data_IF_638566119798
#
_entry.id   IF_638566119798
#
_cell.length_a   1.000
_cell.length_b   1.000
_cell.length_c   1.000
_cell.angle_alpha   90.00
_cell.angle_beta   90.00
_cell.angle_gamma   90.00
#
_symmetry.space_group_name_H-M   'P 1'
#
loop_
_entity.id
_entity.type
_entity.pdbx_description
1 polymer ?
#
# COMPACT_ATOMS: atom_id res chain seq x y z
N UNK A 1 -35.22 -11.42 -40.80
CA UNK A 1 -34.68 -11.57 -39.57
C UNK A 1 -33.25 -11.46 -39.72
N UNK A 2 -31.98 -10.12 -39.76
CA UNK A 2 -31.20 -10.29 -39.14
C UNK A 2 -30.94 -10.24 -37.53
N UNK A 3 -29.76 -11.33 -36.96
CA UNK A 3 -29.89 -11.51 -35.40
C UNK A 3 -29.07 -10.57 -35.22
N UNK A 4 -29.48 -9.73 -33.99
CA UNK A 4 -28.54 -9.23 -33.29
C UNK A 4 -27.07 -9.57 -33.39
N UNK A 5 -26.67 -8.46 -33.68
CA UNK A 5 -24.79 -8.41 -33.48
C UNK A 5 -24.91 -7.72 -32.19
N UNK A 6 -24.25 -9.26 -31.53
CA UNK A 6 -23.43 -8.88 -30.30
C UNK A 6 -22.46 -7.60 -30.89
N UNK A 7 -22.62 -6.46 -29.46
CA UNK A 7 -21.81 -5.44 -29.71
C UNK A 7 -20.40 -5.86 -29.82
N UNK A 8 -19.10 -5.25 -30.65
CA UNK A 8 -17.92 -5.64 -30.58
C UNK A 8 -17.38 -5.37 -28.93
N UNK A 9 -16.86 -6.32 -28.96
CA UNK A 9 -16.51 -6.25 -27.63
C UNK A 9 -14.78 -5.36 -27.76
N UNK A 10 -15.01 -4.67 -26.86
CA UNK A 10 -14.04 -3.81 -27.15
C UNK A 10 -12.42 -4.26 -26.54
N UNK A 11 -11.67 -4.61 -27.65
CA UNK A 11 -10.43 -5.34 -26.94
C UNK A 11 -9.34 -4.88 -25.75
N UNK A 12 -9.91 -3.22 -25.72
CA UNK A 12 -9.10 -2.32 -24.78
C UNK A 12 -10.03 -3.24 -23.24
N UNK A 13 -11.31 -2.88 -23.55
CA UNK A 13 -12.39 -3.53 -21.89
C UNK A 13 -11.68 -5.18 -22.16
N UNK A 14 -11.42 -5.97 -22.86
CA UNK A 14 -10.95 -7.67 -22.40
C UNK A 14 -9.74 -7.56 -21.81
N UNK A 15 -8.95 -6.40 -22.51
CA UNK A 15 -7.49 -6.40 -21.94
C UNK A 15 -7.22 -6.00 -20.79
N UNK A 16 -8.56 -4.98 -19.53
CA UNK A 16 -8.40 -4.18 -18.60
C UNK A 16 -9.53 -5.67 -17.87
N UNK A 17 -10.41 -6.25 -18.17
CA UNK A 17 -10.92 -7.56 -17.39
C UNK A 17 -9.76 -8.55 -17.39
N UNK A 18 -8.88 -8.84 -17.84
CA UNK A 18 -7.97 -9.77 -17.51
C UNK A 18 -6.45 -9.40 -16.68
N UNK A 19 -6.33 -8.12 -16.95
CA UNK A 19 -5.73 -7.09 -16.44
C UNK A 19 -5.67 -7.00 -14.43
N UNK A 20 -7.20 -6.87 -14.64
CA UNK A 20 -7.96 -6.66 -13.40
C UNK A 20 -8.22 -8.35 -12.57
N UNK A 21 -8.07 -9.13 -12.75
CA UNK A 21 -8.36 -10.62 -12.90
C UNK A 21 -6.89 -10.73 -12.22
N UNK A 22 -5.42 -10.10 -12.75
CA UNK A 22 -4.10 -10.58 -12.44
C UNK A 22 -3.62 -9.77 -10.93
N UNK A 23 -4.17 -8.60 -11.08
CA UNK A 23 -3.92 -7.72 -10.03
C UNK A 23 -4.75 -8.06 -8.91
N UNK A 24 -5.87 -9.07 -8.69
CA UNK A 24 -6.54 -9.52 -7.83
C UNK A 24 -6.05 -11.03 -7.42
N UNK A 25 -5.10 -11.59 -8.12
CA UNK A 25 -4.36 -12.71 -8.15
C UNK A 25 -3.10 -12.55 -6.77
N UNK A 26 -2.45 -11.53 -7.42
CA UNK A 26 -1.74 -10.50 -7.12
C UNK A 26 -1.59 -10.02 -5.59
N UNK A 27 -2.79 -9.63 -5.40
CA UNK A 27 -3.24 -8.48 -3.95
C UNK A 27 -3.53 -10.25 -3.10
N UNK A 28 -4.17 -11.41 -3.52
CA UNK A 28 -4.10 -12.45 -2.67
C UNK A 28 -2.61 -13.17 -2.00
N UNK A 29 -1.68 -13.27 -3.22
CA UNK A 29 -0.58 -13.40 -3.22
C UNK A 29 0.88 -12.82 -2.22
N UNK A 30 -0.22 -11.35 -1.36
CA UNK A 30 0.41 -10.42 -0.78
C UNK A 30 1.91 -9.75 -1.67
N UNK A 31 1.73 -9.52 -3.23
CA UNK A 31 2.44 -9.31 -3.98
C UNK A 31 1.65 -7.76 -4.48
N UNK A 32 2.12 -6.69 -3.16
CA UNK A 32 1.23 -5.60 -3.61
C UNK A 32 1.99 -4.77 -3.92
N UNK A 33 3.56 -3.91 -3.53
CA UNK A 33 4.50 -3.41 -4.55
C UNK A 33 5.53 -3.98 -4.54
N UNK A 34 5.77 -5.29 -4.01
CA UNK A 34 6.97 -5.97 -4.08
C UNK A 34 6.73 -7.50 -4.96
N UNK A 35 7.57 -8.39 -5.76
CA UNK A 35 8.62 -7.79 -6.34
C UNK A 35 8.28 -6.61 -7.89
N UNK A 36 9.29 -5.79 -7.89
CA UNK A 36 8.84 -4.97 -8.92
C UNK A 36 8.81 -6.07 -10.43
N UNK A 37 7.78 -5.58 -10.95
CA UNK A 37 7.19 -6.20 -12.17
C UNK A 37 6.12 -7.25 -11.57
N UNK A 38 6.02 -7.31 -10.72
CA UNK A 38 5.08 -8.49 -10.77
C UNK A 38 4.64 -8.54 -9.61
N UNK A 39 3.67 -6.95 -9.04
CA UNK A 39 3.20 -6.51 -8.01
C UNK A 39 1.44 -6.00 -8.57
N UNK A 40 0.62 -6.37 -7.50
CA UNK A 40 -0.62 -5.46 -8.45
C UNK A 40 -0.71 -3.97 -8.15
N UNK A 41 0.42 -3.30 -7.44
CA UNK A 41 0.26 -2.25 -7.89
C UNK A 41 0.22 -1.84 -9.22
N UNK A 42 1.58 -2.02 -9.91
CA UNK A 42 2.11 -2.11 -11.16
C UNK A 42 0.67 -2.59 -12.27
N UNK A 43 0.12 -3.94 -12.39
CA UNK A 43 -0.53 -4.00 -13.10
C UNK A 43 -1.98 -3.04 -12.89
N UNK A 44 -2.46 -2.36 -11.67
CA UNK A 44 -3.30 -1.25 -11.75
C UNK A 44 -2.76 0.00 -12.08
N UNK A 45 -1.90 0.37 -11.93
CA UNK A 45 -0.97 0.92 -12.99
C UNK A 45 -1.19 1.28 -14.66
N UNK A 46 -1.31 0.04 -14.82
CA UNK A 46 -0.86 -0.49 -16.39
C UNK A 46 -3.10 -0.18 -16.68
N UNK A 47 -3.66 -0.68 -16.03
CA UNK A 47 -5.12 -0.74 -16.58
C UNK A 47 -5.12 0.99 -16.02
N UNK A 48 -5.02 1.87 -15.28
CA UNK A 48 -5.06 3.50 -15.57
C UNK A 48 -4.25 3.74 -16.64
N UNK A 49 -3.29 3.57 -17.26
CA UNK A 49 -2.87 3.92 -18.12
C UNK A 49 -3.90 3.65 -19.64
N UNK A 50 -4.40 2.43 -19.36
CA UNK A 50 -5.40 2.17 -20.46
C UNK A 50 -7.08 3.13 -20.74
N UNK A 51 -7.38 2.88 -19.01
CA UNK A 51 -8.74 3.73 -18.55
C UNK A 51 -8.55 4.62 -17.22
N UNK A 52 -7.64 5.82 -17.46
CA UNK A 52 -7.56 6.11 -15.88
C UNK A 52 -8.83 6.92 -15.28
N UNK A 53 -10.29 6.48 -15.35
CA UNK A 53 -11.69 6.50 -14.98
C UNK A 53 -11.66 5.04 -14.41
N UNK A 54 -10.87 3.76 -14.91
CA UNK A 54 -11.45 2.66 -14.17
C UNK A 54 -11.49 2.58 -12.59
N UNK A 55 -12.81 2.71 -12.43
CA UNK A 55 -12.78 2.36 -10.89
C UNK A 55 -12.29 1.36 -9.75
N UNK A 56 -12.45 0.34 -10.34
CA UNK A 56 -12.01 -0.77 -10.04
C UNK A 56 -10.28 -1.02 -9.87
N UNK A 57 -9.88 -0.56 -10.58
CA UNK A 57 -7.85 -0.02 -10.36
C UNK A 57 -7.79 0.97 -9.25
N UNK A 58 -8.63 2.15 -9.29
CA UNK A 58 -8.14 2.85 -8.04
C UNK A 58 -8.53 2.28 -6.96
N UNK A 59 -9.66 1.56 -6.70
CA UNK A 59 -10.31 0.83 -5.44
C UNK A 59 -9.44 -0.31 -5.04
N UNK A 60 -8.39 -0.94 -6.04
CA UNK A 60 -7.53 -1.80 -6.07
C UNK A 60 -6.02 -1.12 -4.96
N UNK A 61 -5.66 0.19 -5.80
CA UNK A 61 -4.85 1.24 -5.34
C UNK A 61 -4.67 1.17 -3.66
N UNK A 62 -6.25 1.60 -3.36
CA UNK A 62 -6.74 2.13 -1.98
C UNK A 62 -6.75 1.03 -0.87
N UNK A 63 -7.19 -0.17 -1.92
CA UNK A 63 -6.84 -1.46 -1.27
C UNK A 63 -5.07 -1.78 -0.56
N UNK A 64 -4.23 -1.34 -1.74
CA UNK A 64 -3.20 -1.36 -1.16
C UNK A 64 -2.32 -0.45 -0.25
N UNK A 65 -2.91 0.43 0.11
CA UNK A 65 -2.30 1.13 0.30
C UNK A 65 -2.97 1.34 1.90
N UNK A 66 -4.81 0.78 2.17
CA UNK A 66 -4.83 0.41 3.71
C UNK A 66 -4.51 -0.93 4.14
N UNK A 67 -3.90 -1.55 2.89
CA UNK A 67 -3.52 -2.71 3.80
C UNK A 67 -1.62 -2.60 4.56
N UNK A 68 -1.04 -1.71 3.74
CA UNK A 68 0.06 -0.89 4.42
C UNK A 68 -0.47 0.07 5.86
N UNK A 69 -1.79 1.09 5.61
CA UNK A 69 -1.96 1.23 6.64
C UNK A 69 -2.12 0.38 7.90
N UNK A 70 -3.05 -0.50 7.74
CA UNK A 70 -3.11 -1.85 8.93
C UNK A 70 -1.85 -2.71 9.53
N UNK A 71 -0.46 -2.76 8.61
CA UNK A 71 0.17 -3.45 8.86
C UNK A 71 1.43 -2.23 9.72
N UNK A 72 1.61 -1.09 9.32
CA UNK A 72 2.07 0.22 10.19
C UNK A 72 1.24 0.49 11.64
N UNK A 73 -0.27 -0.06 11.65
CA UNK A 73 -0.28 0.24 12.60
C UNK A 73 -0.13 -0.88 13.68
N UNK A 74 -0.15 -1.94 13.46
CA UNK A 74 0.23 -3.33 14.30
C UNK A 74 1.29 -2.56 14.29
N UNK A 75 2.26 -2.68 13.44
CA UNK A 75 4.06 -2.59 13.84
C UNK A 75 4.04 -1.07 14.91
N UNK A 76 3.89 -0.19 14.72
CA UNK A 76 3.50 1.51 15.87
C UNK A 76 2.93 0.48 17.04
N UNK A 77 2.47 -0.04 17.43
CA UNK A 77 1.25 -0.89 18.28
C UNK A 77 2.41 -1.70 18.96
N UNK A 78 3.66 -2.80 17.91
CA UNK A 78 4.63 -3.79 18.76
C UNK A 78 5.58 -2.32 18.91
N UNK A 79 5.94 -1.61 19.34
CA UNK A 79 7.21 -0.55 19.01
C UNK A 79 8.10 -0.94 17.59
N UNK A 80 7.72 -0.91 17.19
CA UNK A 80 8.40 -1.50 16.11
C UNK A 80 8.29 -0.46 15.04
N UNK A 81 8.58 1.40 15.25
CA UNK A 81 8.65 1.99 14.88
C UNK A 81 8.77 2.23 13.41
N UNK A 82 9.96 1.88 13.27
CA UNK A 82 11.04 1.74 11.81
C UNK A 82 10.28 0.71 10.91
N UNK A 83 9.55 -0.38 11.01
CA UNK A 83 9.37 -1.15 10.16
C UNK A 83 7.68 -0.41 9.96
N UNK A 84 6.56 0.04 11.26
CA UNK A 84 5.77 0.95 11.02
C UNK A 84 6.11 2.12 9.53
N UNK A 85 6.97 2.88 10.07
CA UNK A 85 7.51 3.85 8.68
C UNK A 85 7.77 3.18 7.65
N UNK A 86 8.31 2.44 7.41
CA UNK A 86 8.89 1.27 6.08
C UNK A 86 7.30 1.19 5.11
N UNK A 87 6.47 1.01 6.38
CA UNK A 87 5.32 -0.04 5.67
C UNK A 87 4.06 1.55 5.02
N UNK A 88 4.29 3.03 5.67
CA UNK A 88 4.15 3.88 5.70
C UNK A 88 4.59 4.39 4.47
N UNK A 89 5.81 4.09 4.27
CA UNK A 89 6.46 4.78 2.83
C UNK A 89 5.50 3.84 1.37
N UNK A 90 5.87 2.56 1.83
CA UNK A 90 5.48 1.84 0.66
C UNK A 90 4.00 2.13 0.55
N UNK A 91 2.81 2.58 1.62
CA UNK A 91 1.27 2.95 1.28
C UNK A 91 1.59 4.05 0.98
N UNK A 92 2.05 5.44 0.64
CA UNK A 92 2.18 6.74 0.26
C UNK A 92 3.01 6.61 -1.02
N UNK A 93 3.92 5.22 -1.45
CA UNK A 93 3.96 5.42 -2.83
C UNK A 93 3.40 5.19 -3.88
N UNK A 94 2.06 4.17 -2.99
CA UNK A 94 0.64 3.72 -3.96
C UNK A 94 -0.09 4.86 -3.88
N UNK A 95 -0.11 5.51 -2.78
CA UNK A 95 -1.48 6.86 -2.82
C UNK A 95 -0.54 7.73 -1.77
N UNK A 96 -0.46 8.73 -2.49
CA UNK A 96 0.50 10.04 -2.23
C UNK A 96 -0.24 11.16 -1.17
N UNK A 97 -1.41 11.33 -1.61
CA UNK A 97 -2.62 11.74 -0.99
C UNK A 97 -3.16 11.21 0.34
N UNK A 98 -2.74 9.79 0.52
CA UNK A 98 -3.28 8.93 1.38
C UNK A 98 -3.42 10.08 2.90
N UNK A 99 -4.98 10.33 3.46
CA UNK A 99 -4.97 11.04 4.60
C UNK A 99 -4.36 10.57 6.00
N UNK A 100 -4.62 9.43 6.12
CA UNK A 100 -4.53 8.47 6.79
C UNK A 100 -3.18 8.11 7.22
N UNK A 101 -2.38 7.73 6.18
CA UNK A 101 -0.77 7.49 6.14
C UNK A 101 -0.32 8.52 6.70
N UNK A 102 -0.54 9.57 5.66
CA UNK A 102 0.36 10.94 5.97
C UNK A 102 0.15 11.29 7.80
N UNK A 103 -1.08 10.85 8.30
CA UNK A 103 -1.41 11.60 9.69
C UNK A 103 -0.31 10.29 10.64
N UNK A 104 -0.61 8.69 10.07
CA UNK A 104 0.24 8.16 10.90
C UNK A 104 1.61 8.24 10.80
N UNK A 105 2.58 8.38 9.78
CA UNK A 105 3.96 9.06 9.63
C UNK A 105 4.11 10.29 10.70
N UNK A 106 3.20 10.96 10.84
CA UNK A 106 3.80 12.25 11.97
C UNK A 106 3.66 11.04 13.27
N UNK A 107 2.72 10.99 13.76
CA UNK A 107 2.22 10.02 14.50
C UNK A 107 3.85 9.05 15.00
N UNK A 108 3.66 8.38 14.27
CA UNK A 108 4.95 7.20 14.06
C UNK A 108 6.32 7.70 14.46
N UNK A 109 6.81 9.02 13.54
CA UNK A 109 8.05 9.62 13.82
C UNK A 109 8.34 10.16 15.13
N UNK A 110 6.80 10.75 15.98
CA UNK A 110 7.55 11.13 17.36
C UNK A 110 7.53 9.96 18.57
N UNK A 111 6.71 9.02 18.08
CA UNK A 111 6.92 7.79 18.91
C UNK A 111 8.34 7.67 18.72
N UNK A 112 8.85 7.39 17.93
CA UNK A 112 9.86 6.94 17.63
C UNK A 112 10.93 7.58 18.45
N UNK A 113 11.11 9.08 18.19
CA UNK A 113 11.75 9.73 18.87
C UNK A 113 12.04 10.11 20.58
N UNK A 114 11.01 9.85 21.23
CA UNK A 114 10.19 9.31 22.26
C UNK A 114 10.91 8.18 23.29
N UNK A 115 10.70 6.76 22.25
CA UNK A 115 11.16 5.62 22.54
C UNK A 115 12.71 5.97 22.68
N UNK A 116 13.71 6.39 21.65
CA UNK A 116 14.68 6.39 21.70
C UNK A 116 15.30 7.21 22.65
N UNK A 117 14.61 8.34 22.91
CA UNK A 117 15.01 9.22 24.17
C UNK A 117 14.74 8.50 25.38
N UNK A 118 14.23 7.60 25.65
CA UNK A 118 13.44 6.87 26.81
C UNK A 118 14.60 5.86 27.44
N UNK A 119 15.14 4.98 25.72
CA UNK A 119 15.88 3.81 25.87
C UNK A 119 17.40 4.43 26.87
N UNK A 120 17.80 5.45 26.21
CA UNK A 120 18.79 6.01 25.87
C UNK A 120 18.82 6.96 27.46
N UNK A 121 18.26 7.40 28.07
CA UNK A 121 18.00 7.64 29.91
C UNK A 121 18.42 6.49 30.51
N UNK A 122 17.60 5.77 30.17
CA UNK A 122 17.39 4.36 30.74
C UNK A 122 18.83 3.51 30.70
N UNK A 123 19.80 3.84 29.92
CA UNK A 123 20.88 3.21 29.49
C UNK A 123 21.84 4.03 30.37
N UNK A 124 22.03 5.49 30.13
CA UNK A 124 22.94 6.26 31.17
C UNK A 124 22.55 5.88 32.56
N UNK A 125 21.43 5.89 33.30
CA UNK A 125 20.87 5.56 34.75
C UNK A 125 21.41 4.06 35.21
N UNK A 126 21.71 3.07 34.13
CA UNK A 126 21.79 2.22 34.43
C UNK A 126 23.61 2.20 34.43
N UNK A 127 24.49 2.60 33.78
CA UNK A 127 25.95 2.80 33.52
C UNK A 127 26.19 3.42 34.61
N UNK A 128 25.58 4.65 35.19
CA UNK A 128 25.83 5.77 36.45
C UNK A 128 26.33 4.64 37.52
N UNK A 129 24.85 3.51 37.94
CA UNK A 129 24.46 2.78 38.69
C UNK A 129 25.34 1.78 38.51
N UNK A 130 26.41 0.96 38.12
CA UNK A 130 27.14 0.23 37.87
C UNK A 130 28.67 0.36 38.16
#
# INVERSE_FOLDING_TARGET
ENPPEEPPVNPVEQQIAALLATAEQQLKAQRLTTPAGDAAFETYQEILALDPQNKAAREGLQTIADTYLRWAELDKNRQRYQASLNDISKGLSVMPEHSELLALRGQVADLKVRFEETQERLAREREERA
#
